data_IF_332831278601
#
_entry.id   IF_332831278601
#
_cell.length_a   1.000
_cell.length_b   1.000
_cell.length_c   1.000
_cell.angle_alpha   90.00
_cell.angle_beta   90.00
_cell.angle_gamma   90.00
#
_symmetry.space_group_name_H-M   'P 1'
#
loop_
_entity.id
_entity.type
_entity.pdbx_description
1 polymer ?
#
# COMPACT_ATOMS: atom_id res chain seq x y z
N UNK A 1 12.72 2.68 -22.08
CA UNK A 1 12.58 2.31 -20.60
C UNK A 1 11.42 1.67 -19.87
N UNK A 2 11.74 0.81 -19.50
CA UNK A 2 9.88 -0.01 -18.92
C UNK A 2 9.83 0.68 -17.86
N UNK A 3 8.22 1.21 -18.10
CA UNK A 3 7.07 1.55 -17.13
C UNK A 3 6.58 0.31 -16.48
N UNK A 4 6.21 0.53 -15.41
CA UNK A 4 5.36 -0.89 -14.78
C UNK A 4 3.85 -0.10 -14.06
N UNK A 5 3.17 -0.83 -14.16
CA UNK A 5 1.53 -0.05 -13.62
C UNK A 5 1.15 -0.96 -12.81
N UNK A 6 0.75 -0.51 -11.42
CA UNK A 6 0.12 -1.10 -10.26
C UNK A 6 -1.02 -0.89 -9.99
N UNK A 7 -1.99 -1.39 -9.99
CA UNK A 7 -3.62 -0.66 -9.51
C UNK A 7 -4.26 -1.27 -8.70
N UNK A 8 -4.32 -0.86 -7.25
CA UNK A 8 -5.21 -1.34 -6.40
C UNK A 8 -6.90 -1.40 -6.46
N UNK A 9 -7.47 -2.24 -6.19
CA UNK A 9 -8.66 -2.10 -6.43
C UNK A 9 -9.31 -2.11 -4.69
N UNK A 10 -9.86 -1.28 -4.49
CA UNK A 10 -10.01 -0.80 -2.82
C UNK A 10 -11.44 -1.83 -3.08
N UNK A 11 -12.10 -3.08 -2.20
CA UNK A 11 -13.09 -4.02 -1.97
C UNK A 11 -14.17 -3.13 -1.20
N UNK A 12 -15.19 -2.57 -2.31
CA UNK A 12 -16.31 -2.29 -1.82
C UNK A 12 -17.07 -3.06 -0.94
N UNK A 13 -16.78 -4.78 -0.73
CA UNK A 13 -17.50 -5.40 0.58
C UNK A 13 -16.32 -5.29 2.00
N UNK A 14 -15.15 -4.88 1.86
CA UNK A 14 -14.85 -4.33 3.19
C UNK A 14 -15.37 -3.39 3.76
N UNK A 15 -15.43 -3.95 5.41
CA UNK A 15 -16.49 -2.96 6.38
C UNK A 15 -15.66 -1.50 6.62
N UNK A 16 -14.41 -1.48 6.02
CA UNK A 16 -13.55 -0.51 6.07
C UNK A 16 -12.97 0.22 4.85
N UNK A 17 -13.85 0.09 3.93
CA UNK A 17 -13.77 0.04 2.81
C UNK A 17 -13.97 1.65 2.64
N UNK A 18 -14.97 2.13 3.03
CA UNK A 18 -15.07 4.27 3.03
C UNK A 18 -14.38 4.77 4.08
N UNK A 19 -13.69 4.53 4.82
CA UNK A 19 -12.67 4.97 6.17
C UNK A 19 -11.02 4.70 4.97
N UNK A 20 -10.85 3.33 4.58
CA UNK A 20 -9.94 3.19 3.83
C UNK A 20 -9.76 4.38 2.47
N UNK A 21 -10.83 4.09 1.88
CA UNK A 21 -10.89 5.68 0.95
C UNK A 21 -11.28 7.06 1.16
N UNK A 22 -11.17 7.32 2.28
CA UNK A 22 -11.67 8.47 3.18
C UNK A 22 -9.66 9.00 3.11
N UNK A 23 -8.99 8.09 3.60
CA UNK A 23 -7.62 8.46 4.30
C UNK A 23 -7.16 8.77 2.65
N UNK A 24 -6.49 8.09 2.07
CA UNK A 24 -6.37 7.85 0.76
C UNK A 24 -6.76 9.25 0.11
N UNK A 25 -7.86 9.18 -0.05
CA UNK A 25 -8.27 10.73 -0.48
C UNK A 25 -7.74 12.22 0.17
N UNK A 26 -7.67 12.01 1.33
CA UNK A 26 -7.27 12.94 2.09
C UNK A 26 -6.08 13.06 1.94
N UNK A 27 -5.45 12.59 1.33
CA UNK A 27 -3.43 12.59 1.10
C UNK A 27 -3.38 12.38 -0.53
N UNK A 28 -4.39 13.20 -1.20
CA UNK A 28 -4.05 12.99 -2.04
C UNK A 28 -4.04 11.72 -3.19
N UNK A 29 -4.39 10.65 -2.89
CA UNK A 29 -3.65 9.20 -3.47
C UNK A 29 -5.49 8.78 -4.11
N UNK A 30 -5.30 9.05 -5.51
CA UNK A 30 -6.35 8.66 -6.24
C UNK A 30 -6.09 7.02 -6.55
N UNK A 31 -6.54 6.29 -5.88
CA UNK A 31 -6.64 4.90 -6.21
C UNK A 31 -6.95 4.71 -7.70
N UNK A 32 -8.19 4.99 -8.50
CA UNK A 32 -8.52 5.02 -9.50
C UNK A 32 -7.90 4.76 -10.55
N UNK A 33 -6.91 5.07 -10.29
CA UNK A 33 -5.64 5.65 -11.39
C UNK A 33 -4.47 4.45 -10.57
N UNK A 34 -3.89 3.69 -12.04
CA UNK A 34 -2.74 3.04 -11.83
C UNK A 34 -1.77 3.23 -11.20
N UNK A 35 -0.56 2.92 -10.04
CA UNK A 35 0.62 3.45 -9.80
C UNK A 35 1.85 3.30 -11.11
N UNK A 36 2.26 4.42 -11.63
CA UNK A 36 3.23 4.13 -12.63
C UNK A 36 4.63 3.95 -11.55
N UNK A 37 5.52 3.18 -12.53
CA UNK A 37 6.34 2.42 -11.53
C UNK A 37 7.60 2.90 -12.44
N UNK A 38 9.15 3.72 -12.35
CA UNK A 38 9.88 3.25 -13.18
C UNK A 38 10.84 2.88 -12.57
N UNK A 39 11.62 1.99 -14.11
CA UNK A 39 12.30 0.74 -13.65
C UNK A 39 13.96 1.30 -12.84
N UNK A 40 13.99 2.90 -12.79
CA UNK A 40 14.93 3.25 -12.14
C UNK A 40 14.87 4.02 -11.14
N UNK A 41 13.85 4.08 -10.50
CA UNK A 41 13.17 4.99 -9.74
C UNK A 41 13.25 3.76 -7.90
N UNK A 42 12.91 4.37 -6.89
CA UNK A 42 12.38 3.59 -5.74
C UNK A 42 10.50 3.55 -6.25
N UNK A 43 10.20 2.40 -5.49
CA UNK A 43 8.97 2.33 -5.28
C UNK A 43 7.94 3.88 -4.55
N UNK A 44 7.07 3.85 -5.49
CA UNK A 44 6.07 5.52 -5.15
C UNK A 44 6.00 5.59 -3.94
N UNK A 45 6.27 6.53 -3.16
CA UNK A 45 5.53 6.90 -1.54
C UNK A 45 4.19 6.52 -1.41
N UNK A 46 3.51 7.21 -2.39
CA UNK A 46 1.97 6.79 -3.01
C UNK A 46 1.87 6.08 -2.99
N UNK A 47 1.80 4.75 -3.87
CA UNK A 47 2.04 3.31 -3.77
C UNK A 47 1.69 2.48 -2.40
N UNK A 48 3.38 2.75 -1.73
CA UNK A 48 3.24 2.35 -0.30
C UNK A 48 2.45 2.94 0.83
N UNK A 49 2.38 4.42 0.31
CA UNK A 49 1.01 4.99 1.55
C UNK A 49 -0.19 4.34 1.48
N UNK A 50 -0.53 3.62 -0.02
CA UNK A 50 -1.47 3.14 -0.29
C UNK A 50 -2.32 1.15 -0.35
N UNK A 51 -0.96 0.79 -0.18
CA UNK A 51 -0.61 -0.54 0.32
C UNK A 51 -0.79 -0.69 2.02
N UNK A 52 -0.33 -0.25 2.67
CA UNK A 52 -0.39 0.13 3.88
C UNK A 52 -2.03 0.39 4.45
N UNK A 53 -2.86 1.47 3.73
CA UNK A 53 -3.99 1.78 3.89
C UNK A 53 -4.96 0.61 4.10
N UNK A 54 -4.47 -0.03 2.61
CA UNK A 54 -5.12 -1.08 2.33
C UNK A 54 -4.98 -2.31 3.02
N UNK A 55 -3.98 -2.59 3.83
CA UNK A 55 -3.59 -3.62 4.85
C UNK A 55 -4.08 -3.10 6.65
N UNK A 56 -4.64 -1.82 6.62
CA UNK A 56 -5.41 -1.65 7.66
C UNK A 56 -6.49 -2.90 8.12
N UNK A 57 -5.89 -3.19 9.25
CA UNK A 57 -7.04 -3.38 10.47
C UNK A 57 -8.25 -2.97 11.30
N UNK A 58 -9.16 -3.35 11.57
CA UNK A 58 -10.39 -2.12 12.47
C UNK A 58 -9.47 -1.61 13.24
N UNK A 59 -8.68 -2.60 14.23
CA UNK A 59 -8.00 -1.79 14.93
C UNK A 59 -6.78 -0.95 15.07
N UNK A 60 -6.28 -0.98 13.73
CA UNK A 60 -5.29 -0.25 13.80
C UNK A 60 -6.13 1.01 12.53
N UNK A 61 -7.26 0.74 12.58
CA UNK A 61 -8.33 1.68 12.05
C UNK A 61 -9.00 2.62 12.95
N UNK A 62 -9.19 2.18 13.75
CA UNK A 62 -9.97 3.02 14.92
C UNK A 62 -8.61 3.80 15.83
N UNK A 63 -7.63 2.91 16.09
CA UNK A 63 -6.24 4.10 16.61
C UNK A 63 -5.90 5.26 15.98
N UNK A 64 -6.05 4.84 14.04
CA UNK A 64 -5.50 5.91 13.36
C UNK A 64 -6.35 7.11 13.64
N UNK A 65 -7.83 6.58 13.44
CA UNK A 65 -8.85 7.91 13.50
C UNK A 65 -8.82 8.68 14.54
N UNK A 66 -8.70 7.65 15.51
CA UNK A 66 -9.41 8.78 17.30
C UNK A 66 -7.58 9.27 17.49
N UNK A 67 -6.82 9.17 16.68
CA UNK A 67 -5.56 10.09 17.32
C UNK A 67 -5.76 11.72 16.30
N UNK A 68 -6.14 11.84 15.25
CA UNK A 68 -5.62 13.03 14.55
C UNK A 68 -6.52 12.93 13.18
N UNK A 69 -8.17 12.12 13.05
CA UNK A 69 -8.91 12.46 12.35
C UNK A 69 -8.64 12.02 10.62
N UNK A 70 -7.87 10.56 10.42
CA UNK A 70 -7.38 9.83 9.38
C UNK A 70 -6.22 10.39 8.61
N UNK A 71 -5.55 11.93 9.09
CA UNK A 71 -4.03 12.27 8.47
C UNK A 71 -3.33 10.83 8.19
N UNK A 72 -2.61 10.68 7.03
CA UNK A 72 -2.02 9.56 6.56
C UNK A 72 -0.40 9.97 8.03
N UNK A 73 -0.35 11.32 8.00
CA UNK A 73 0.87 11.45 9.24
C UNK A 73 0.55 11.04 10.04
N UNK A 74 -0.77 10.35 10.70
CA UNK A 74 -1.04 9.49 11.86
C UNK A 74 -0.40 8.37 11.36
N UNK A 75 -0.70 7.60 10.39
CA UNK A 75 -0.21 6.61 9.68
C UNK A 75 1.21 6.33 9.36
N UNK A 76 1.54 7.24 9.25
CA UNK A 76 3.19 7.40 9.34
C UNK A 76 3.99 7.73 10.75
N UNK A 77 3.15 8.39 11.31
CA UNK A 77 3.63 8.77 12.74
C UNK A 77 4.02 7.13 13.72
N UNK A 78 2.98 6.44 13.47
CA UNK A 78 2.81 4.51 13.93
C UNK A 78 3.76 4.45 13.06
N UNK A 79 4.71 4.70 12.36
CA UNK A 79 6.05 4.12 11.99
C UNK A 79 6.84 4.01 13.82
N UNK A 80 6.79 4.53 14.32
CA UNK A 80 7.40 4.49 15.79
C UNK A 80 6.55 3.66 16.71
N UNK A 81 5.42 3.43 16.59
CA UNK A 81 4.31 2.99 17.48
C UNK A 81 4.69 0.85 16.99
N UNK A 82 4.63 0.11 17.53
CA UNK A 82 4.32 -1.19 17.02
C UNK A 82 3.62 -1.65 15.87
N UNK A 83 3.18 -1.14 15.46
CA UNK A 83 1.94 -1.35 14.28
C UNK A 83 2.63 -1.03 13.08
N UNK A 84 3.07 0.24 12.74
CA UNK A 84 3.42 0.52 11.52
C UNK A 84 4.68 -0.42 10.36
N UNK A 85 5.26 -1.27 11.24
CA UNK A 85 6.46 -2.20 10.71
C UNK A 85 5.88 -3.59 9.93
N UNK A 86 5.02 -4.05 11.17
CA UNK A 86 3.99 -5.10 10.09
C UNK A 86 3.51 -5.38 9.64
N UNK A 87 2.92 -3.86 9.71
CA UNK A 87 1.28 -3.35 8.94
C UNK A 87 2.38 -3.14 7.32
N UNK A 88 3.58 -2.28 7.02
CA UNK A 88 4.42 -2.13 5.96
C UNK A 88 4.69 -3.84 5.68
N UNK A 89 5.39 -4.33 6.50
CA UNK A 89 5.98 -5.83 5.99
C UNK A 89 4.22 -6.58 4.84
N UNK A 90 3.42 -6.36 5.75
CA UNK A 90 2.02 -7.25 5.22
C UNK A 90 1.59 -6.87 3.89
N UNK A 91 1.48 -5.45 4.02
CA UNK A 91 1.26 -4.72 3.09
C UNK A 91 2.06 -4.36 1.20
N UNK A 92 3.49 -4.81 1.91
CA UNK A 92 4.71 -5.15 0.57
C UNK A 92 4.84 -6.58 0.38
N UNK A 93 4.55 -7.55 1.55
CA UNK A 93 4.11 -8.72 1.05
C UNK A 93 2.77 -9.06 0.29
N UNK A 94 1.88 -8.44 0.74
CA UNK A 94 0.87 -9.01 -0.43
C UNK A 94 0.96 -8.08 -1.95
N UNK A 95 2.00 -7.37 -2.03
CA UNK A 95 2.37 -6.49 -3.05
C UNK A 95 3.08 -7.56 -4.44
N UNK A 96 4.07 -8.55 -3.34
CA UNK A 96 5.00 -9.09 -3.91
C UNK A 96 4.18 -10.44 -4.17
N UNK A 97 3.26 -10.95 -3.77
CA UNK A 97 2.34 -12.00 -3.67
C UNK A 97 1.76 -11.95 -5.04
N UNK A 98 0.81 -10.72 -4.89
CA UNK A 98 0.25 -10.03 -6.14
C UNK A 98 1.19 -10.28 -7.45
N UNK A 99 2.29 -9.49 -7.54
CA UNK A 99 3.30 -9.43 -8.52
C UNK A 99 3.70 -10.69 -8.89
N UNK A 100 3.86 -12.23 -7.77
CA UNK A 100 4.25 -13.48 -8.17
C UNK A 100 3.06 -14.16 -9.50
N UNK A 101 2.20 -13.77 -8.75
CA UNK A 101 0.72 -14.72 -8.93
C UNK A 101 -0.41 -13.83 -10.03
N UNK A 102 0.46 -12.84 -10.90
CA UNK A 102 -0.28 -11.72 -11.94
C UNK A 102 -1.27 -11.21 -11.34
N UNK A 103 -1.52 -10.39 -10.29
CA UNK A 103 -2.71 -9.85 -9.58
C UNK A 103 -2.90 -10.54 -8.05
N UNK A 104 -3.88 -10.11 -7.51
CA UNK A 104 -5.01 -10.63 -6.68
C UNK A 104 -6.02 -10.22 -6.78
N UNK A 105 -6.98 -10.34 -5.53
CA UNK A 105 -8.46 -9.71 -6.00
C UNK A 105 -8.22 -8.23 -5.11
N UNK A 106 -6.91 -7.68 -4.53
CA UNK A 106 -7.17 -6.30 -4.09
C UNK A 106 -5.97 -5.48 -4.68
N UNK A 107 -5.01 -6.43 -5.73
CA UNK A 107 -3.97 -5.86 -6.47
C UNK A 107 -4.14 -6.21 -8.43
N UNK A 108 -3.90 -5.27 -8.96
CA UNK A 108 -4.20 -5.58 -10.66
C UNK A 108 -2.84 -5.16 -10.80
N UNK A 109 -2.09 -5.86 -11.32
CA UNK A 109 -0.93 -5.95 -12.09
C UNK A 109 -0.97 -5.91 -13.63
N UNK A 110 -0.31 -5.05 -14.13
CA UNK A 110 -0.61 -5.16 -15.76
C UNK A 110 0.79 -5.77 -16.31
N UNK A 111 1.96 -6.17 -16.18
CA UNK A 111 2.98 -6.88 -16.11
C UNK A 111 3.45 -7.53 -14.43
N UNK A 112 3.04 -9.00 -14.90
CA UNK A 112 4.79 -9.67 -13.74
C UNK A 112 6.08 -8.91 -14.22
N UNK A 113 6.60 -7.90 -13.40
CA UNK A 113 7.94 -7.92 -13.75
C UNK A 113 9.03 -8.69 -12.71
N UNK A 114 10.11 -8.86 -12.67
CA UNK A 114 11.08 -9.59 -11.59
C UNK A 114 11.72 -8.52 -11.21
N UNK A 115 12.45 -7.54 -11.98
CA UNK A 115 12.63 -6.14 -11.25
C UNK A 115 11.78 -5.15 -10.30
N UNK A 116 10.70 -5.38 -10.85
CA UNK A 116 9.38 -5.09 -9.48
C UNK A 116 9.10 -6.21 -8.29
N UNK A 117 9.67 -7.51 -8.22
CA UNK A 117 9.34 -8.16 -7.34
C UNK A 117 10.48 -8.00 -6.45
N UNK A 118 12.26 -7.65 -7.15
CA UNK A 118 13.14 -7.75 -5.88
C UNK A 118 13.13 -5.73 -5.50
N UNK A 119 12.39 -4.94 -6.30
CA UNK A 119 12.52 -3.90 -5.59
C UNK A 119 11.27 -3.99 -4.71
N UNK A 120 10.70 -4.60 -4.50
CA UNK A 120 9.79 -5.08 -3.15
C UNK A 120 10.21 -6.06 -2.19
N UNK A 121 11.30 -7.09 -2.76
CA UNK A 121 11.62 -7.55 -1.49
C UNK A 121 13.00 -6.55 -0.97
N UNK A 122 13.51 -6.00 -2.14
CA UNK A 122 14.64 -4.84 -0.97
C UNK A 122 13.77 -3.77 0.05
N UNK A 123 12.54 -3.57 -0.32
CA UNK A 123 11.81 -2.34 0.62
C UNK A 123 11.47 -3.23 2.16
N UNK A 124 10.92 -5.05 1.52
CA UNK A 124 10.85 -5.56 2.94
C UNK A 124 11.97 -6.22 3.76
N UNK A 125 12.78 -5.99 2.90
CA UNK A 125 14.29 -6.13 3.93
C UNK A 125 14.83 -4.92 4.38
N UNK A 126 14.24 -4.05 4.06
CA UNK A 126 14.54 -2.94 5.09
C UNK A 126 14.03 -2.76 6.21
N UNK A 127 12.93 -3.52 6.65
CA UNK A 127 12.25 -3.88 7.69
C UNK A 127 12.33 -4.66 8.78
N UNK A 128 13.75 -5.82 8.26
CA UNK A 128 14.55 -6.80 9.16
C UNK A 128 15.45 -6.38 10.03
#
# INVERSE_FOLDING_TARGET
>A
MASYSVSLNLDNADPLFQQKKTILENNGIDVSKPFEISESAPLPTSLLSALRVQSLTSAELNGAIGVQGGRIEAVRADRQNAFGAENQKNALSSLRDALNNNGSSFITVNQANPDLIQKTNDEINKLL
#
